data_IF_660477964629
#
_entry.id   IF_660477964629
#
_cell.length_a   1.000
_cell.length_b   1.000
_cell.length_c   1.000
_cell.angle_alpha   90.00
_cell.angle_beta   90.00
_cell.angle_gamma   90.00
#
_symmetry.space_group_name_H-M   'P 1'
#
loop_
_entity.id
_entity.type
_entity.pdbx_description
1 polymer ?
#
# COMPACT_ATOMS: atom_id res chain seq x y z
N UNK A 1 26.93 -6.02 1.09
CA UNK A 1 25.73 -5.74 0.55
C UNK A 1 25.06 -6.26 -0.17
N UNK A 2 25.28 -7.69 -0.49
CA UNK A 2 23.88 -8.81 -0.94
C UNK A 2 23.70 -9.34 0.23
N UNK A 3 24.44 -9.44 0.68
CA UNK A 3 24.32 -10.76 1.94
C UNK A 3 23.01 -10.19 3.58
N UNK A 4 23.22 -8.52 3.26
CA UNK A 4 22.45 -8.11 4.34
C UNK A 4 21.09 -7.71 3.50
N UNK A 5 21.45 -7.35 2.53
CA UNK A 5 19.85 -7.27 1.46
C UNK A 5 18.92 -8.64 1.60
N UNK A 6 20.15 -10.06 1.46
CA UNK A 6 19.19 -11.01 1.56
C UNK A 6 18.92 -11.06 2.97
N UNK A 7 19.57 -10.72 3.99
CA UNK A 7 19.10 -11.05 5.04
C UNK A 7 17.54 -10.28 5.63
N UNK A 8 17.35 -8.53 5.12
CA UNK A 8 16.73 -8.24 5.63
C UNK A 8 15.10 -8.94 4.87
N UNK A 9 15.46 -9.17 3.50
CA UNK A 9 14.35 -9.85 2.98
C UNK A 9 13.60 -10.73 3.32
N UNK A 10 14.69 -11.93 3.75
CA UNK A 10 14.32 -12.96 4.68
C UNK A 10 13.84 -12.54 5.87
N UNK A 11 14.02 -11.63 6.49
CA UNK A 11 13.85 -10.89 7.97
C UNK A 11 12.03 -10.77 7.99
N UNK A 12 12.21 -9.85 6.61
CA UNK A 12 10.76 -9.65 6.18
C UNK A 12 9.80 -10.46 5.66
N UNK A 13 10.12 -11.45 5.05
CA UNK A 13 9.31 -12.67 4.16
C UNK A 13 9.43 -13.71 5.95
N UNK A 14 10.06 -13.82 6.40
CA UNK A 14 10.08 -14.57 8.32
C UNK A 14 9.48 -14.21 8.98
N UNK A 15 9.07 -12.70 8.99
CA UNK A 15 7.86 -12.05 10.24
C UNK A 15 6.38 -12.22 10.00
N UNK A 16 6.09 -12.76 8.65
CA UNK A 16 4.49 -13.41 8.25
C UNK A 16 3.82 -13.70 9.43
N UNK A 17 3.60 -13.27 10.45
CA UNK A 17 2.66 -13.72 11.60
C UNK A 17 1.25 -12.83 10.66
N UNK A 18 0.71 -13.20 9.47
CA UNK A 18 -0.58 -13.32 8.61
C UNK A 18 -1.45 -13.49 9.36
N UNK A 19 -2.72 -12.94 10.53
CA UNK A 19 -3.58 -13.34 11.10
C UNK A 19 -5.01 -13.36 9.91
N UNK A 20 -5.32 -14.21 9.24
CA UNK A 20 -6.70 -14.45 8.46
C UNK A 20 -7.50 -13.92 9.84
N UNK A 21 -9.04 -13.40 8.73
CA UNK A 21 -10.41 -13.30 9.00
C UNK A 21 -10.59 -14.55 9.66
N UNK A 22 -9.91 -16.21 9.28
CA UNK A 22 -10.20 -17.09 9.82
C UNK A 22 -9.05 -17.36 10.88
N UNK A 23 -9.70 -16.44 12.23
CA UNK A 23 -8.87 -17.12 13.68
C UNK A 23 -8.74 -18.27 13.81
N UNK A 24 -7.62 -18.96 14.04
CA UNK A 24 -7.06 -20.06 14.88
C UNK A 24 -6.70 -19.78 15.98
N UNK A 25 -6.94 -20.29 16.94
CA UNK A 25 -6.24 -19.97 18.75
C UNK A 25 -6.47 -21.03 19.88
N UNK A 26 -6.29 -20.33 21.02
CA UNK A 26 -6.19 -21.01 22.15
C UNK A 26 -6.96 -20.14 22.96
N UNK A 27 -8.16 -20.66 23.83
CA UNK A 27 -9.00 -19.55 24.72
C UNK A 27 -7.81 -20.00 26.05
N UNK A 28 -7.86 -18.85 26.78
CA UNK A 28 -6.50 -19.10 28.16
C UNK A 28 -7.57 -18.03 29.02
N UNK A 29 -7.58 -19.28 29.93
CA UNK A 29 -8.48 -18.09 30.91
C UNK A 29 -7.62 -17.37 32.02
N UNK A 30 -6.17 -17.02 32.06
CA UNK A 30 -5.43 -16.69 32.85
C UNK A 30 -5.23 -15.00 31.58
N UNK A 31 -5.41 -14.78 30.87
CA UNK A 31 -5.33 -13.89 29.57
C UNK A 31 -6.69 -13.30 29.80
N UNK A 32 -7.76 -14.08 29.57
CA UNK A 32 -8.91 -13.32 30.05
C UNK A 32 -9.29 -12.88 31.26
N UNK A 33 -8.83 -13.71 32.28
CA UNK A 33 -8.75 -13.00 33.94
C UNK A 33 -8.06 -11.12 33.81
N UNK A 34 -6.69 -11.85 33.44
CA UNK A 34 -6.18 -10.37 33.29
C UNK A 34 -6.57 -9.27 32.46
N UNK A 35 -7.28 -9.57 31.56
CA UNK A 35 -7.80 -8.30 30.35
C UNK A 35 -8.98 -8.43 30.67
N UNK A 36 -10.08 -8.96 31.40
CA UNK A 36 -11.37 -9.03 31.35
C UNK A 36 -11.97 -9.33 30.04
N UNK A 37 -11.71 -10.56 30.02
CA UNK A 37 -11.94 -10.58 28.60
C UNK A 37 -11.10 -11.10 27.65
N UNK A 38 -10.72 -12.25 27.18
CA UNK A 38 -9.40 -12.19 25.75
C UNK A 38 -10.09 -12.03 25.11
N UNK A 39 -9.46 -11.11 23.83
CA UNK A 39 -9.48 -10.57 22.64
C UNK A 39 -9.37 -11.60 21.71
N UNK A 40 -10.33 -12.13 20.91
CA UNK A 40 -10.09 -12.92 19.52
C UNK A 40 -10.41 -12.47 18.54
N UNK A 41 -10.77 -11.76 18.02
CA UNK A 41 -10.97 -11.25 16.50
C UNK A 41 -12.65 -9.82 16.42
N UNK A 42 -11.79 -9.25 15.21
CA UNK A 42 -12.67 -7.60 14.97
C UNK A 42 -13.00 -7.97 13.62
N UNK A 43 -14.78 -7.73 13.41
CA UNK A 43 -14.80 -7.89 11.90
C UNK A 43 -15.82 -6.94 11.78
N UNK A 44 -16.00 -5.94 10.25
CA UNK A 44 -16.74 -5.19 10.28
C UNK A 44 -17.74 -6.16 9.03
N UNK A 45 -19.07 -6.16 9.65
CA UNK A 45 -19.90 -6.97 9.32
C UNK A 45 -21.34 -6.30 8.13
N UNK A 46 -21.61 -6.45 7.11
CA UNK A 46 -22.27 -5.62 5.83
C UNK A 46 -24.00 -5.50 6.80
N UNK A 47 -24.26 -6.34 7.39
CA UNK A 47 -25.33 -6.30 8.13
C UNK A 47 -26.75 -7.36 7.83
N UNK A 48 -26.53 -7.56 6.18
CA UNK A 48 -27.38 -8.79 5.39
C UNK A 48 -26.95 -9.52 5.62
N UNK A 49 -27.86 -10.88 5.83
CA UNK A 49 -27.20 -12.43 6.12
C UNK A 49 -25.60 -12.62 6.58
N UNK A 50 -25.21 -11.56 6.93
CA UNK A 50 -24.00 -11.96 8.00
C UNK A 50 -24.17 -13.28 8.50
N UNK A 51 -22.91 -13.90 8.89
CA UNK A 51 -22.78 -15.20 9.30
C UNK A 51 -21.47 -14.98 10.70
N UNK A 52 -21.02 -15.41 11.78
CA UNK A 52 -20.03 -15.59 12.98
C UNK A 52 -20.08 -17.10 12.67
N UNK A 53 -19.26 -18.02 12.65
CA UNK A 53 -19.12 -19.27 13.20
C UNK A 53 -18.19 -19.50 14.09
N UNK A 54 -18.32 -20.42 15.10
CA UNK A 54 -17.15 -20.78 16.25
C UNK A 54 -17.28 -22.17 16.22
N UNK A 55 -16.22 -22.96 15.44
CA UNK A 55 -15.72 -24.00 16.23
C UNK A 55 -14.55 -24.58 16.90
N UNK A 56 -15.01 -25.92 18.01
CA UNK A 56 -14.32 -26.38 18.94
C UNK A 56 -13.72 -27.72 18.77
N UNK A 57 -12.40 -27.28 19.08
CA UNK A 57 -11.74 -29.23 19.01
C UNK A 57 -12.78 -29.83 20.21
N UNK A 58 -13.01 -29.57 21.29
CA UNK A 58 -13.66 -30.09 22.80
C UNK A 58 -14.41 -29.18 23.46
N UNK A 59 -15.65 -29.62 22.92
CA UNK A 59 -17.09 -28.94 23.43
C UNK A 59 -17.45 -29.41 24.82
N UNK A 60 -17.32 -30.14 25.28
CA UNK A 60 -17.26 -31.55 26.67
C UNK A 60 -16.28 -30.04 27.60
N UNK A 61 -15.28 -29.94 27.35
CA UNK A 61 -14.03 -28.79 28.42
C UNK A 61 -14.75 -27.45 28.27
N UNK A 62 -15.21 -27.13 27.18
CA UNK A 62 -16.11 -25.76 27.18
C UNK A 62 -17.29 -25.74 27.58
N UNK A 63 -17.82 -26.45 27.80
CA UNK A 63 -19.05 -26.49 28.72
C UNK A 63 -18.62 -26.65 30.07
N UNK A 64 -17.23 -27.39 30.98
CA UNK A 64 -17.48 -27.91 31.93
C UNK A 64 -16.87 -26.32 32.58
N UNK A 65 -15.93 -25.42 31.53
CA UNK A 65 -15.07 -24.33 32.10
C UNK A 65 -16.62 -23.10 31.72
N UNK A 66 -17.65 -23.34 31.58
CA UNK A 66 -18.57 -22.33 31.44
C UNK A 66 -18.38 -21.34 30.27
N UNK A 67 -17.97 -21.87 28.91
CA UNK A 67 -16.81 -21.00 28.35
C UNK A 67 -18.05 -20.29 27.28
N UNK A 68 -17.76 -18.63 27.42
CA UNK A 68 -18.73 -17.97 26.17
C UNK A 68 -18.09 -17.22 25.65
N UNK A 69 -18.50 -17.04 24.33
CA UNK A 69 -18.30 -16.14 23.11
C UNK A 69 -18.91 -14.57 23.55
N UNK A 70 -18.77 -13.69 23.80
CA UNK A 70 -19.55 -12.11 24.13
C UNK A 70 -18.80 -11.54 22.72
N UNK A 71 -20.01 -10.91 21.97
CA UNK A 71 -19.68 -9.89 20.76
C UNK A 71 -20.28 -8.88 21.43
N UNK A 72 -19.62 -7.61 20.96
CA UNK A 72 -19.78 -6.65 21.38
C UNK A 72 -20.07 -5.39 19.74
N UNK A 73 -20.57 -4.79 19.80
CA UNK A 73 -21.53 -3.69 18.72
C UNK A 73 -20.66 -2.26 18.68
N UNK A 74 -19.88 -1.86 17.90
CA UNK A 74 -18.95 -0.59 18.00
C UNK A 74 -18.48 -0.69 19.34
N UNK A 75 -16.88 -0.02 19.03
CA UNK A 75 -16.32 0.15 20.16
C UNK A 75 -16.87 1.15 21.35
N UNK A 76 -17.21 0.63 22.43
CA UNK A 76 -18.21 1.55 23.62
C UNK A 76 -17.04 2.12 24.06
N UNK A 77 -16.16 3.38 24.00
CA UNK A 77 -14.88 3.84 24.67
C UNK A 77 -14.94 4.01 26.19
N UNK A 78 -16.19 3.29 27.11
CA UNK A 78 -16.37 3.47 28.48
C UNK A 78 -16.52 1.68 28.75
N UNK A 79 -16.21 1.08 27.54
CA UNK A 79 -15.87 -0.63 28.24
C UNK A 79 -14.96 -0.71 28.94
N UNK A 80 -13.84 -0.10 28.93
CA UNK A 80 -12.42 -0.55 29.85
C UNK A 80 -12.46 0.20 31.22
N UNK A 81 -13.66 0.92 31.16
CA UNK A 81 -14.17 1.51 32.73
C UNK A 81 -15.13 1.04 33.51
N UNK A 82 -15.55 -0.05 32.84
CA UNK A 82 -16.94 -0.81 33.37
C UNK A 82 -16.27 -2.22 34.45
N UNK A 83 -16.96 -2.63 35.16
CA UNK A 83 -16.73 -3.75 36.04
C UNK A 83 -16.77 -4.96 34.68
N UNK A 84 -15.49 -5.41 35.15
CA UNK A 84 -15.59 -7.09 34.66
C UNK A 84 -17.12 -7.60 34.48
N UNK A 85 -17.77 -7.89 35.34
CA UNK A 85 -19.55 -8.17 35.24
C UNK A 85 -20.06 -7.64 34.73
N UNK A 86 -20.19 -6.12 34.69
CA UNK A 86 -20.80 -5.10 33.78
C UNK A 86 -20.65 -5.27 33.01
N UNK A 87 -19.42 -5.35 32.34
CA UNK A 87 -18.68 -5.38 30.89
C UNK A 87 -19.84 -6.65 30.41
N UNK A 88 -20.06 -7.94 30.75
CA UNK A 88 -20.89 -8.92 29.96
C UNK A 88 -21.99 -8.85 29.53
N UNK A 89 -22.60 -8.01 30.97
CA UNK A 89 -23.91 -7.79 30.44
C UNK A 89 -24.26 -6.41 29.38
N UNK A 90 -23.15 -5.60 28.84
CA UNK A 90 -23.19 -5.06 27.75
C UNK A 90 -22.91 -5.48 26.86
N UNK A 91 -22.39 -6.88 26.36
CA UNK A 91 -22.84 -7.75 25.42
C UNK A 91 -23.76 -7.93 24.58
N UNK A 92 -23.80 -7.82 23.25
CA UNK A 92 -25.16 -7.77 22.34
C UNK A 92 -25.42 -8.95 22.27
N UNK A 93 -24.72 -10.17 21.95
CA UNK A 93 -24.65 -11.95 21.86
C UNK A 93 -24.06 -12.06 23.26
N UNK A 94 -24.44 -13.44 23.93
CA UNK A 94 -23.80 -14.03 24.70
C UNK A 94 -23.54 -15.58 23.77
N UNK A 95 -22.72 -16.13 23.18
CA UNK A 95 -22.68 -17.42 22.87
C UNK A 95 -22.15 -18.17 23.74
N UNK A 96 -22.86 -19.53 24.22
CA UNK A 96 -22.22 -20.53 25.21
C UNK A 96 -21.78 -21.43 24.47
N UNK A 97 -21.02 -21.46 24.36
CA UNK A 97 -19.77 -22.74 23.83
C UNK A 97 -20.39 -24.20 24.68
N UNK A 98 -21.46 -24.75 23.99
CA UNK A 98 -21.59 -25.92 24.72
C UNK A 98 -21.73 -27.15 23.23
N UNK A 99 -21.60 -26.82 21.67
CA UNK A 99 -21.66 -27.90 21.11
C UNK A 99 -20.28 -27.29 19.97
N UNK A 100 -20.05 -28.45 19.27
CA UNK A 100 -18.56 -28.28 18.18
C UNK A 100 -18.73 -26.92 17.25
N UNK A 101 -19.69 -26.62 16.69
CA UNK A 101 -20.18 -25.51 15.99
C UNK A 101 -21.49 -24.67 16.39
N UNK A 102 -21.00 -23.54 16.46
CA UNK A 102 -21.84 -22.38 16.82
C UNK A 102 -21.60 -21.35 15.63
N UNK A 103 -23.34 -21.27 15.41
CA UNK A 103 -23.59 -20.27 14.23
C UNK A 103 -24.16 -19.62 14.48
N UNK A 104 -24.20 -17.46 14.51
CA UNK A 104 -24.70 -17.13 15.19
C UNK A 104 -24.72 -15.91 13.42
N UNK A 105 -26.09 -15.66 13.30
CA UNK A 105 -26.32 -14.68 12.12
C UNK A 105 -26.44 -13.37 12.71
N UNK A 106 -25.60 -12.19 12.33
CA UNK A 106 -25.75 -10.98 12.42
C UNK A 106 -27.47 -10.19 12.12
N UNK A 107 -28.00 -9.43 12.73
CA UNK A 107 -28.57 -9.06 12.37
C UNK A 107 -28.83 -7.62 11.84
N UNK A 108 -30.09 -7.54 10.85
CA UNK A 108 -29.76 -6.31 9.91
C UNK A 108 -29.60 -5.33 10.34
N UNK A 109 -28.52 -4.41 9.49
CA UNK A 109 -28.21 -3.16 10.39
C UNK A 109 -28.57 -1.84 8.73
N UNK A 110 -28.65 -1.35 8.79
CA UNK A 110 -28.77 -0.05 8.25
C UNK A 110 -27.57 0.30 7.72
N UNK A 111 -26.42 0.45 8.06
CA UNK A 111 -24.59 0.54 7.94
C UNK A 111 -24.08 -0.91 8.51
N UNK A 112 -22.83 -0.56 7.94
CA UNK A 112 -21.91 -1.30 7.74
C UNK A 112 -20.85 -1.06 9.35
N UNK A 113 -21.05 -2.13 10.50
CA UNK A 113 -20.42 -1.85 11.69
C UNK A 113 -19.57 -2.78 12.34
N UNK A 114 -18.49 -2.64 12.83
CA UNK A 114 -17.66 -3.15 13.86
C UNK A 114 -18.48 -3.84 15.08
N UNK A 115 -17.75 -5.37 15.10
CA UNK A 115 -18.14 -5.98 15.65
C UNK A 115 -16.88 -6.79 16.59
N UNK A 116 -16.95 -6.94 17.76
CA UNK A 116 -16.05 -7.35 18.56
C UNK A 116 -16.03 -8.75 19.25
N UNK A 117 -15.33 -9.86 18.93
CA UNK A 117 -15.61 -11.01 19.44
C UNK A 117 -14.52 -11.04 20.84
N UNK A 118 -14.83 -11.30 22.09
CA UNK A 118 -14.35 -12.11 23.26
C UNK A 118 -14.81 -12.84 23.91
N UNK A 119 -13.48 -13.60 24.26
CA UNK A 119 -13.71 -14.58 25.13
C UNK A 119 -13.98 -14.90 26.79
N UNK A 120 -14.80 -15.57 27.26
CA UNK A 120 -14.80 -15.22 28.96
C UNK A 120 -14.96 -16.61 29.18
N UNK A 121 -15.04 -16.95 30.34
CA UNK A 121 -15.04 -18.65 31.14
C UNK A 121 -15.79 -17.94 32.65
N UNK A 122 -16.33 -19.06 33.44
CA UNK A 122 -16.84 -18.61 34.92
C UNK A 122 -15.35 -17.99 35.98
N UNK A 123 -14.17 -18.00 35.52
CA UNK A 123 -13.26 -17.84 36.19
C UNK A 123 -12.37 -16.28 35.86
N UNK A 124 -13.16 -15.99 34.86
CA UNK A 124 -12.66 -14.50 34.06
C UNK A 124 -12.77 -13.37 35.13
N UNK A 125 -14.03 -13.20 35.29
CA UNK A 125 -14.35 -12.42 36.48
C UNK A 125 -14.00 -12.33 37.78
N UNK A 126 -13.45 -13.75 38.29
CA UNK A 126 -13.84 -14.43 39.80
C UNK A 126 -12.11 -13.51 40.39
N UNK A 127 -12.20 -13.07 41.29
CA UNK A 127 -11.60 -12.47 42.47
C UNK A 127 -10.80 -13.23 43.33
N UNK A 128 -9.63 -12.92 42.98
CA UNK A 128 -9.20 -14.10 44.11
C UNK A 128 -9.00 -16.19 44.04
N UNK A 129 -9.65 -16.55 42.55
CA UNK A 129 -9.83 -17.89 43.08
C UNK A 129 -8.35 -18.33 42.08
N UNK A 130 -8.11 -19.88 42.60
CA UNK A 130 -7.17 -20.88 41.82
C UNK A 130 -8.15 -21.17 40.85
N UNK A 131 -7.24 -20.88 39.70
CA UNK A 131 -7.58 -21.13 38.35
C UNK A 131 -7.33 -23.11 38.64
N UNK A 132 -7.80 -23.75 37.83
CA UNK A 132 -7.42 -24.76 38.13
C UNK A 132 -7.04 -24.95 36.66
N UNK A 133 -5.50 -26.15 36.73
CA UNK A 133 -5.01 -26.34 35.67
C UNK A 133 -5.50 -27.08 34.77
N UNK A 134 -6.67 -26.20 33.91
CA UNK A 134 -7.56 -27.13 32.71
C UNK A 134 -6.52 -26.70 31.51
N UNK A 135 -6.58 -27.43 30.66
CA UNK A 135 -6.25 -27.72 29.09
C UNK A 135 -6.36 -26.48 28.80
N UNK A 136 -6.12 -26.12 27.67
CA UNK A 136 -6.64 -24.81 26.59
C UNK A 136 -6.83 -25.38 25.51
N UNK A 137 -8.31 -24.45 24.84
CA UNK A 137 -9.04 -25.01 24.54
C UNK A 137 -8.66 -24.40 22.97
N UNK A 138 -8.61 -25.01 22.58
CA UNK A 138 -8.83 -24.90 20.48
C UNK A 138 -9.59 -24.63 19.67
N UNK A 139 -9.96 -23.38 19.36
CA UNK A 139 -11.06 -23.26 18.95
C UNK A 139 -10.57 -22.57 17.18
N UNK A 140 -11.84 -22.09 16.05
CA UNK A 140 -11.73 -21.64 15.02
C UNK A 140 -12.53 -20.79 14.89
N UNK A 141 -12.17 -19.46 14.47
CA UNK A 141 -13.61 -18.48 14.48
C UNK A 141 -13.65 -18.34 12.73
N UNK A 142 -15.04 -18.15 12.44
CA UNK A 142 -15.05 -17.95 10.60
C UNK A 142 -16.02 -16.47 10.80
N UNK A 143 -15.63 -15.58 9.94
CA UNK A 143 -16.46 -14.43 9.86
C UNK A 143 -17.10 -14.61 8.60
N UNK A 144 -18.22 -14.17 8.26
CA UNK A 144 -18.80 -14.02 6.91
C UNK A 144 -19.17 -13.12 6.63
N UNK A 145 -19.60 -11.81 5.61
CA UNK A 145 -20.15 -11.07 5.02
C UNK A 145 -20.67 -11.82 3.82
N UNK A 146 -21.95 -11.04 3.16
CA UNK A 146 -22.82 -11.83 2.36
C UNK A 146 -21.90 -11.64 0.55
N UNK A 147 -21.93 -12.24 -0.29
CA UNK A 147 -21.62 -12.51 -1.58
C UNK A 147 -22.11 -11.33 -2.72
N UNK A 148 -21.43 -11.25 -3.90
CA UNK A 148 -22.66 -10.78 -5.21
C UNK A 148 -23.76 -11.23 -5.64
N UNK A 149 -24.10 -12.56 -4.31
CA UNK A 149 -25.33 -13.39 -4.60
C UNK A 149 -26.28 -13.47 -3.26
N UNK A 150 -26.02 -12.72 -2.19
CA UNK A 150 -26.50 -12.57 -1.28
C UNK A 150 -26.33 -13.72 -0.25
N UNK A 151 -24.82 -14.62 -0.31
CA UNK A 151 -24.80 -15.45 0.29
C UNK A 151 -23.95 -15.80 1.57
N UNK A 152 -23.71 -16.08 2.71
CA UNK A 152 -23.01 -15.65 3.76
C UNK A 152 -21.35 -16.45 3.02
N UNK A 153 -20.65 -16.41 2.41
CA UNK A 153 -19.75 -17.26 1.70
C UNK A 153 -18.33 -16.42 1.52
N UNK A 154 -18.29 -15.02 1.79
CA UNK A 154 -16.83 -14.23 1.49
C UNK A 154 -16.42 -13.64 2.95
N UNK A 155 -15.38 -14.31 3.06
CA UNK A 155 -14.48 -13.85 4.28
C UNK A 155 -14.05 -11.94 4.41
N UNK A 156 -14.27 -11.34 2.89
CA UNK A 156 -13.91 -10.05 3.00
C UNK A 156 -14.72 -9.12 3.87
N UNK A 157 -14.24 -8.63 5.12
CA UNK A 157 -14.47 -7.43 5.87
C UNK A 157 -15.08 -6.45 4.89
N UNK A 158 -16.33 -5.77 5.24
CA UNK A 158 -16.60 -4.30 4.87
C UNK A 158 -15.88 -3.43 4.27
N UNK A 159 -14.99 -3.43 4.69
CA UNK A 159 -13.66 -2.02 4.62
C UNK A 159 -12.85 -2.39 3.94
N UNK A 160 -13.00 -3.98 3.56
CA UNK A 160 -11.90 -4.76 2.62
C UNK A 160 -12.76 -4.84 1.36
N UNK A 161 -14.32 -4.94 1.44
CA UNK A 161 -14.74 -5.73 0.51
C UNK A 161 -14.67 -4.56 -1.16
N UNK A 162 -14.62 -5.29 -1.89
CA UNK A 162 -13.93 -5.01 -3.61
C UNK A 162 -12.49 -4.13 -3.81
N UNK A 163 -11.58 -4.68 -2.51
CA UNK A 163 -10.45 -5.07 -3.50
C UNK A 163 -10.07 -5.64 -4.10
N UNK A 164 -10.39 -7.23 -4.30
CA UNK A 164 -10.26 -8.32 -5.16
C UNK A 164 -10.53 -7.72 -6.78
N UNK A 165 -11.78 -6.90 -6.53
CA UNK A 165 -11.80 -6.62 -8.12
C UNK A 165 -11.55 -5.11 -8.59
N UNK A 166 -11.13 -4.24 -7.95
CA UNK A 166 -10.05 -3.40 -7.91
C UNK A 166 -8.87 -3.97 -8.66
N UNK A 167 -8.13 -5.06 -7.99
CA UNK A 167 -7.00 -5.30 -8.33
C UNK A 167 -7.54 -5.60 -9.66
N UNK A 168 -7.85 -6.93 -9.87
CA UNK A 168 -8.33 -7.48 -11.09
C UNK A 168 -8.45 -6.81 -12.40
N UNK A 169 -9.29 -5.68 -12.17
CA UNK A 169 -9.25 -4.33 -12.89
C UNK A 169 -8.32 -3.32 -13.19
N UNK A 170 -7.13 -3.41 -12.17
CA UNK A 170 -6.04 -2.80 -12.19
C UNK A 170 -4.92 -3.31 -13.61
N UNK A 171 -5.49 -4.86 -12.95
CA UNK A 171 -4.06 -5.92 -13.78
C UNK A 171 -4.45 -6.03 -15.12
N UNK A 172 -6.09 -5.84 -15.51
CA UNK A 172 -6.44 -5.92 -16.99
C UNK A 172 -6.01 -4.71 -17.85
N UNK A 173 -6.14 -3.45 -17.00
CA UNK A 173 -5.85 -2.06 -17.34
C UNK A 173 -3.84 -2.38 -17.55
N UNK A 174 -3.74 -2.65 -16.47
CA UNK A 174 -1.70 -2.85 -16.77
C UNK A 174 -1.72 -3.63 -18.50
N UNK A 175 -2.63 -4.45 -18.09
CA UNK A 175 -2.62 -5.78 -19.62
C UNK A 175 -2.82 -5.26 -21.14
N UNK A 176 -3.89 -4.37 -21.20
CA UNK A 176 -4.22 -3.66 -22.47
C UNK A 176 -3.08 -2.79 -22.44
N UNK A 177 -2.77 -2.36 -21.41
CA UNK A 177 -1.96 -1.13 -21.46
C UNK A 177 -0.19 -1.28 -21.83
N UNK A 178 0.50 -2.81 -21.49
CA UNK A 178 1.07 -3.32 -21.78
C UNK A 178 1.68 -3.22 -23.58
N UNK A 179 -0.14 -4.66 -23.72
CA UNK A 179 0.04 -4.54 -25.19
C UNK A 179 0.10 -3.43 -26.04
N UNK A 180 -0.46 -2.04 -25.96
CA UNK A 180 -0.17 -1.23 -26.28
C UNK A 180 1.21 -0.61 -26.57
N UNK A 181 2.19 -0.67 -25.50
CA UNK A 181 3.01 0.40 -25.38
C UNK A 181 4.21 -0.72 -25.53
N UNK A 182 4.11 -1.77 -25.61
CA UNK A 182 5.18 -2.83 -25.55
C UNK A 182 6.27 -3.21 -26.71
N UNK A 183 5.51 -2.63 -27.85
CA UNK A 183 6.23 -2.37 -29.40
C UNK A 183 6.91 -0.52 -29.29
N UNK A 184 6.63 0.40 -28.93
CA UNK A 184 6.99 1.38 -29.15
C UNK A 184 8.35 1.54 -28.03
N UNK A 185 7.76 0.96 -26.87
CA UNK A 185 9.15 0.35 -25.52
C UNK A 185 10.35 0.11 -26.10
N UNK A 186 10.34 -1.30 -26.81
CA UNK A 186 11.22 -2.30 -26.88
C UNK A 186 12.20 -1.14 -28.12
N UNK A 187 11.60 -0.63 -28.99
CA UNK A 187 12.33 -0.12 -29.77
C UNK A 187 12.76 1.00 -29.39
N UNK A 188 12.59 2.00 -28.44
CA UNK A 188 13.01 3.05 -27.61
C UNK A 188 14.15 2.78 -26.49
N UNK A 189 13.73 1.15 -26.07
CA UNK A 189 15.23 0.92 -25.41
C UNK A 189 16.28 -0.09 -25.97
N UNK A 190 15.89 -0.19 -26.88
CA UNK A 190 16.99 -0.83 -28.32
C UNK A 190 17.74 0.27 -28.50
N UNK A 191 17.16 1.85 -29.11
CA UNK A 191 18.12 2.96 -29.83
C UNK A 191 18.96 3.41 -28.83
N UNK A 192 18.68 3.20 -27.43
CA UNK A 192 19.82 4.22 -26.45
C UNK A 192 19.78 5.96 -26.41
N UNK A 193 18.86 6.02 -26.28
CA UNK A 193 18.83 7.51 -26.45
C UNK A 193 19.26 7.86 -25.03
N UNK A 194 19.00 9.43 -25.29
CA UNK A 194 19.92 10.73 -23.63
C UNK A 194 18.69 9.94 -22.31
N UNK A 195 17.25 9.86 -22.67
CA UNK A 195 16.38 9.64 -21.77
C UNK A 195 16.28 8.00 -21.75
N UNK A 196 17.49 7.11 -22.04
CA UNK A 196 17.37 5.72 -21.54
C UNK A 196 17.37 5.13 -20.67
N UNK A 197 18.18 5.87 -19.63
CA UNK A 197 18.21 5.69 -18.28
C UNK A 197 17.20 5.72 -17.56
N UNK A 198 16.08 6.96 -18.16
CA UNK A 198 14.71 7.04 -17.04
C UNK A 198 13.81 6.05 -17.23
N UNK A 199 14.13 5.72 -19.17
CA UNK A 199 12.99 4.93 -19.40
C UNK A 199 13.55 3.53 -19.10
N UNK A 200 14.45 2.68 -18.91
CA UNK A 200 14.64 1.47 -18.02
C UNK A 200 14.06 1.63 -16.51
N UNK A 201 14.24 2.88 -15.90
CA UNK A 201 14.19 2.93 -14.31
C UNK A 201 12.24 2.90 -14.42
N UNK A 202 12.00 3.82 -15.23
CA UNK A 202 10.55 3.91 -14.96
C UNK A 202 9.65 2.39 -15.42
N UNK A 203 10.16 1.84 -16.53
CA UNK A 203 9.80 0.87 -16.66
C UNK A 203 9.96 -0.25 -15.72
N UNK A 204 11.13 -0.20 -15.21
CA UNK A 204 11.49 -1.40 -13.72
C UNK A 204 10.74 -1.17 -12.61
N UNK A 205 10.34 0.43 -12.27
CA UNK A 205 9.26 0.51 -11.06
C UNK A 205 8.11 0.06 -11.95
N UNK A 206 7.34 0.47 -13.32
CA UNK A 206 5.76 -0.04 -13.67
C UNK A 206 5.95 -1.64 -13.33
N UNK A 207 6.87 -2.53 -13.86
CA UNK A 207 6.82 -3.62 -13.78
C UNK A 207 6.87 -4.40 -12.13
N UNK A 208 7.24 -4.04 -11.12
CA UNK A 208 7.09 -3.91 -10.01
C UNK A 208 6.43 -3.76 -9.28
N UNK A 209 5.32 -2.59 -9.79
CA UNK A 209 3.99 -2.32 -9.10
C UNK A 209 3.09 -3.13 -10.11
N UNK A 210 3.43 -3.61 -10.93
CA UNK A 210 2.65 -4.34 -12.07
C UNK A 210 2.85 -6.12 -10.94
N UNK A 211 3.68 -6.54 -10.73
CA UNK A 211 4.10 -7.90 -9.99
C UNK A 211 3.39 -7.20 -8.38
N UNK A 212 3.35 -6.47 -8.05
CA UNK A 212 2.74 -6.66 -6.33
C UNK A 212 0.71 -6.30 -6.92
N UNK A 213 0.57 -5.22 -7.86
CA UNK A 213 -0.73 -6.29 -8.06
C UNK A 213 -1.18 -7.49 -8.61
N UNK A 214 -0.19 -8.28 -9.07
CA UNK A 214 -0.51 -9.17 -9.24
C UNK A 214 -0.64 -10.48 -7.93
N UNK A 215 0.81 -10.13 -6.74
CA UNK A 215 0.85 -10.92 -5.71
C UNK A 215 -0.76 -10.84 -4.72
N UNK A 216 -0.90 -9.02 -4.78
CA UNK A 216 -2.06 -8.56 -4.15
C UNK A 216 -3.16 -9.60 -4.54
N UNK A 217 -3.91 -9.34 -5.80
CA UNK A 217 -5.06 -10.27 -6.40
C UNK A 217 -4.68 -11.54 -6.10
N UNK A 218 -4.10 -12.43 -5.99
CA UNK A 218 -3.57 -14.04 -5.76
C UNK A 218 -3.48 -13.95 -4.51
N UNK A 219 -3.45 -13.33 -3.04
CA UNK A 219 -3.67 -13.25 -2.06
C UNK A 219 -5.04 -13.10 -1.46
N UNK A 220 -5.26 -11.56 -2.10
CA UNK A 220 -7.12 -11.79 -2.10
C UNK A 220 -7.84 -12.76 -2.69
N UNK A 221 -7.85 -13.29 -3.53
CA UNK A 221 -8.07 -14.11 -4.61
C UNK A 221 -8.40 -15.52 -3.24
N UNK A 222 -7.33 -15.96 -2.62
CA UNK A 222 -7.29 -16.95 -1.78
C UNK A 222 -7.87 -16.25 -0.50
N UNK A 223 -7.60 -15.03 -0.08
CA UNK A 223 -8.54 -14.79 1.37
C UNK A 223 -10.01 -14.72 1.32
N UNK A 224 -10.35 -14.86 -0.14
CA UNK A 224 -11.92 -14.70 0.17
C UNK A 224 -12.77 -15.89 0.01
N UNK A 225 -11.78 -17.06 -0.17
CA UNK A 225 -11.91 -18.62 0.15
C UNK A 225 -11.54 -18.62 1.40
N UNK A 226 -10.88 -18.43 2.03
CA UNK A 226 -10.62 -18.87 3.66
C UNK A 226 -10.61 -18.77 4.37
N UNK A 227 -10.68 -17.23 3.98
CA UNK A 227 -10.32 -15.83 5.07
C UNK A 227 -8.87 -15.71 5.54
N UNK A 228 -7.95 -16.41 4.90
CA UNK A 228 -6.30 -16.47 5.94
C UNK A 228 -5.14 -15.70 4.27
N UNK A 229 -5.71 -16.54 3.13
CA UNK A 229 -5.12 -15.92 1.93
C UNK A 229 -3.31 -16.61 1.98
N UNK A 230 -2.44 -16.01 1.02
CA UNK A 230 -1.49 -16.40 0.95
C UNK A 230 -0.40 -15.78 1.54
N UNK A 231 0.06 -15.78 2.99
CA UNK A 231 0.93 -14.66 3.56
C UNK A 231 2.16 -13.97 2.97
N UNK A 232 2.83 -15.36 2.19
CA UNK A 232 4.21 -15.10 1.48
C UNK A 232 3.81 -13.70 0.21
N UNK A 233 2.78 -14.00 -0.18
CA UNK A 233 2.10 -13.02 -1.47
C UNK A 233 1.66 -11.75 -1.11
N UNK A 234 0.94 -11.27 0.39
CA UNK A 234 0.94 -10.26 0.63
C UNK A 234 2.44 -9.44 1.02
N UNK A 235 2.86 -10.69 1.83
CA UNK A 235 4.67 -9.54 1.95
C UNK A 235 5.21 -9.60 0.56
N UNK A 236 5.40 -10.32 -0.27
CA UNK A 236 5.87 -10.03 -1.57
C UNK A 236 4.94 -8.28 -2.28
N UNK A 237 3.76 -8.43 -2.42
CA UNK A 237 3.26 -7.26 -3.17
C UNK A 237 3.21 -5.71 -2.15
N UNK A 238 3.60 -5.88 -0.68
CA UNK A 238 3.76 -5.06 -0.12
C UNK A 238 5.91 -4.22 -0.40
N UNK A 239 6.38 -5.37 -0.37
CA UNK A 239 7.99 -5.36 -0.71
C UNK A 239 8.28 -4.71 -2.24
N UNK A 240 7.27 -5.56 -3.04
CA UNK A 240 7.90 -5.15 -4.40
C UNK A 240 7.06 -3.51 -4.37
N UNK A 241 5.95 -3.29 -3.94
CA UNK A 241 5.50 -2.25 -4.01
C UNK A 241 6.53 -0.63 -3.48
N UNK A 242 7.02 -1.14 -2.18
CA UNK A 242 7.93 -0.45 -1.80
C UNK A 242 9.18 0.28 -2.45
N UNK A 243 9.72 -1.43 -2.95
CA UNK A 243 10.74 -0.50 -4.09
C UNK A 243 10.58 0.09 -5.47
N UNK A 244 9.02 -0.53 -5.56
CA UNK A 244 8.81 0.35 -6.81
C UNK A 244 8.22 2.00 -6.20
N UNK A 245 7.83 2.03 -5.17
CA UNK A 245 7.56 3.85 -4.96
C UNK A 245 8.92 4.43 -4.35
N UNK A 246 10.12 4.11 -3.91
CA UNK A 246 11.30 4.14 -3.65
C UNK A 246 12.32 4.57 -4.85
N UNK A 247 12.17 3.95 -6.31
CA UNK A 247 12.26 3.79 -7.48
C UNK A 247 12.06 5.17 -8.16
N UNK A 248 10.71 5.48 -7.91
CA UNK A 248 9.68 6.32 -8.49
C UNK A 248 10.44 7.46 -7.99
N UNK A 249 10.36 7.87 -6.47
CA UNK A 249 10.95 8.87 -5.92
C UNK A 249 12.03 9.67 -6.56
N UNK A 250 12.91 8.05 -6.52
CA UNK A 250 14.90 8.88 -6.69
C UNK A 250 14.58 9.10 -8.14
N UNK A 251 14.00 8.65 -9.28
CA UNK A 251 13.52 9.05 -10.68
C UNK A 251 12.86 10.50 -10.45
N UNK A 252 12.01 10.74 -10.21
CA UNK A 252 11.27 12.13 -9.85
C UNK A 252 12.47 13.20 -9.37
N UNK A 253 13.20 12.70 -7.95
CA UNK A 253 14.01 13.94 -7.60
C UNK A 253 15.17 13.87 -8.60
N UNK A 254 15.49 12.95 -9.31
CA UNK A 254 16.44 12.77 -9.74
C UNK A 254 16.85 13.83 -11.16
N UNK A 255 15.74 13.44 -11.75
CA UNK A 255 15.10 14.09 -12.84
C UNK A 255 15.28 15.67 -12.79
N UNK A 256 14.16 16.31 -11.60
CA UNK A 256 14.28 17.79 -10.89
C UNK A 256 15.65 18.14 -10.19
N UNK A 257 16.44 17.26 -10.30
CA UNK A 257 17.75 18.26 -9.45
C UNK A 257 18.83 17.86 -10.65
N UNK A 258 18.19 17.43 -11.87
CA UNK A 258 19.32 17.96 -12.99
C UNK A 258 19.92 16.31 -13.62
N UNK A 259 19.43 15.85 -13.46
CA UNK A 259 20.32 14.43 -13.85
C UNK A 259 20.26 13.70 -15.22
N UNK A 260 18.95 14.55 -15.98
CA UNK A 260 18.81 14.26 -17.31
C UNK A 260 18.62 15.45 -18.60
N UNK A 261 18.45 16.97 -17.75
CA UNK A 261 17.26 17.80 -18.34
C UNK A 261 18.33 19.08 -18.78
N UNK A 262 19.51 19.42 -18.03
CA UNK A 262 20.26 20.23 -18.79
C UNK A 262 22.16 19.97 -18.36
N UNK A 263 22.68 19.93 -19.52
CA UNK A 263 23.61 20.67 -19.72
C UNK A 263 24.51 20.14 -20.89
N UNK A 264 23.52 20.18 -21.90
CA UNK A 264 24.61 20.32 -23.50
C UNK A 264 25.51 21.72 -23.36
N UNK A 265 26.64 21.63 -22.87
CA UNK A 265 27.72 21.92 -23.27
C UNK A 265 29.04 21.81 -22.08
N UNK A 266 29.26 20.54 -22.47
CA UNK A 266 30.90 20.50 -22.30
C UNK A 266 31.33 18.81 -22.85
N UNK A 267 32.46 18.74 -23.52
CA UNK A 267 32.98 17.31 -24.16
C UNK A 267 32.79 16.43 -23.26
N UNK A 268 31.76 15.63 -23.31
CA UNK A 268 32.19 14.36 -22.44
C UNK A 268 33.38 13.45 -22.68
N UNK A 269 34.19 13.38 -21.49
CA UNK A 269 35.46 12.59 -21.86
C UNK A 269 35.59 11.51 -20.48
N UNK A 270 34.85 11.67 -19.62
CA UNK A 270 34.32 10.06 -18.84
C UNK A 270 32.90 10.31 -18.00
N UNK A 271 32.25 9.29 -18.29
CA UNK A 271 30.84 8.76 -17.97
C UNK A 271 30.81 8.80 -16.72
N UNK A 272 29.49 9.04 -16.40
CA UNK A 272 29.31 9.49 -14.32
C UNK A 272 29.83 10.52 -14.02
N UNK A 273 29.66 11.62 -14.44
CA UNK A 273 30.11 13.13 -13.80
C UNK A 273 28.99 13.56 -13.50
N UNK A 274 28.43 13.69 -12.59
CA UNK A 274 27.50 14.25 -11.65
C UNK A 274 27.92 16.23 -11.89
N UNK A 275 26.98 16.90 -12.09
CA UNK A 275 27.15 18.43 -11.88
C UNK A 275 26.18 18.77 -10.72
N UNK A 276 27.08 18.51 -9.21
CA UNK A 276 26.51 18.34 -7.96
C UNK A 276 26.64 19.79 -7.90
N UNK A 277 25.52 20.57 -7.08
CA UNK A 277 25.76 20.89 -6.06
C UNK A 277 25.67 19.85 -4.84
N UNK A 278 26.37 19.43 -4.05
CA UNK A 278 26.57 18.26 -2.98
C UNK A 278 24.88 18.47 -2.06
N UNK A 279 24.47 19.49 -1.88
CA UNK A 279 23.49 20.04 -1.25
C UNK A 279 22.12 19.30 -1.94
N UNK A 280 21.78 19.16 -3.32
CA UNK A 280 20.87 18.49 -4.31
C UNK A 280 20.84 16.95 -4.05
N UNK A 281 21.86 16.90 -4.29
CA UNK A 281 22.05 15.21 -4.32
C UNK A 281 22.28 14.15 -2.59
N UNK A 282 22.03 15.18 -1.81
CA UNK A 282 22.40 14.81 -0.25
C UNK A 282 20.34 15.52 0.22
N UNK A 283 20.01 15.81 -0.89
CA UNK A 283 18.18 15.82 -0.68
C UNK A 283 17.74 14.93 -1.17
N UNK A 284 18.52 14.45 -2.39
CA UNK A 284 17.38 13.52 -3.12
C UNK A 284 17.43 12.07 -2.52
N UNK A 285 19.15 11.65 -2.05
CA UNK A 285 19.35 10.25 -1.73
C UNK A 285 18.40 10.18 0.14
N UNK A 286 18.66 11.59 0.35
CA UNK A 286 18.45 11.82 2.35
C UNK A 286 16.59 11.60 1.86
N UNK A 287 15.88 11.91 0.76
CA UNK A 287 14.93 11.89 1.08
C UNK A 287 13.94 10.22 0.53
N UNK A 288 14.81 9.89 -0.30
CA UNK A 288 14.78 8.16 -0.46
C UNK A 288 14.75 7.14 0.49
N UNK A 289 15.78 7.43 1.06
CA UNK A 289 16.20 6.98 2.47
C UNK A 289 15.53 6.90 3.55
N UNK A 290 15.30 8.19 3.79
CA UNK A 290 14.15 8.56 4.85
C UNK A 290 12.82 8.14 4.23
N UNK A 291 12.43 8.13 3.09
CA UNK A 291 10.90 7.25 2.40
C UNK A 291 10.72 5.78 2.95
N UNK A 292 12.33 5.58 2.61
CA UNK A 292 12.44 3.58 2.57
C UNK A 292 12.29 3.54 4.11
N UNK A 293 13.24 4.20 5.17
CA UNK A 293 12.90 3.95 6.51
C UNK A 293 11.49 3.65 7.10
N UNK A 294 10.77 4.77 6.47
CA UNK A 294 9.16 5.12 7.24
C UNK A 294 8.33 4.11 6.45
N UNK A 295 8.64 3.86 5.06
CA UNK A 295 8.01 2.70 4.98
C UNK A 295 8.22 1.35 5.82
N UNK A 296 9.70 0.86 6.01
CA UNK A 296 9.86 0.07 6.59
C UNK A 296 8.89 0.15 8.14
N UNK A 297 9.26 1.37 8.75
CA UNK A 297 8.27 1.38 10.15
C UNK A 297 7.43 1.07 9.94
N UNK A 298 6.12 1.68 9.32
CA UNK A 298 5.14 1.48 8.87
C UNK A 298 4.71 -0.54 8.70
N UNK A 299 5.39 -0.91 8.24
CA UNK A 299 5.24 -2.38 8.14
C UNK A 299 5.04 -3.28 9.09
N UNK A 300 6.37 -2.66 9.71
CA UNK A 300 6.60 -3.22 11.14
C UNK A 300 5.46 -2.91 12.36
N UNK A 301 5.16 -1.50 12.72
CA UNK A 301 4.30 -1.23 13.23
C UNK A 301 2.99 -1.58 13.22
N UNK A 302 2.80 -2.00 11.47
CA UNK A 302 1.26 -3.43 11.75
C UNK A 302 1.71 -4.54 12.57
N UNK A 303 2.64 -4.69 12.23
CA UNK A 303 2.99 -6.34 12.44
C UNK A 303 2.74 -6.71 14.10
N UNK A 304 3.02 -5.10 14.85
CA UNK A 304 3.63 -5.58 16.22
C UNK A 304 1.76 -4.83 17.24
N UNK A 305 1.02 -4.28 16.54
CA UNK A 305 -0.05 -3.59 17.19
C UNK A 305 -1.29 -4.29 16.74
N UNK A 306 -1.30 -5.22 17.47
CA UNK A 306 -2.46 -6.20 17.31
C UNK A 306 -3.92 -5.85 17.32
N UNK A 307 -3.62 -4.58 18.53
CA UNK A 307 -4.79 -4.82 19.80
C UNK A 307 -6.10 -3.78 19.56
N UNK A 308 -5.22 -2.40 19.43
CA UNK A 308 -5.99 -1.47 18.56
C UNK A 308 -6.38 -0.51 17.36
N UNK A 309 -6.93 -1.46 16.87
CA UNK A 309 -7.12 -1.12 14.98
C UNK A 309 -8.30 -0.06 14.97
N UNK A 310 -7.88 1.42 15.28
CA UNK A 310 -8.69 2.61 14.89
C UNK A 310 -7.50 3.71 14.73
N UNK A 311 -6.75 3.64 14.54
CA UNK A 311 -5.40 4.41 14.22
C UNK A 311 -4.64 3.96 13.32
N UNK A 312 -4.96 2.80 12.04
CA UNK A 312 -3.95 2.71 11.21
C UNK A 312 -3.64 3.87 10.20
N UNK A 313 -4.62 4.74 9.98
CA UNK A 313 -4.37 6.71 9.32
C UNK A 313 -4.06 7.40 10.25
N UNK A 314 -3.29 6.73 11.67
CA UNK A 314 -2.97 7.48 12.61
C UNK A 314 -1.55 7.61 13.52
N UNK A 315 -0.97 6.49 12.43
CA UNK A 315 0.44 5.69 12.59
C UNK A 315 1.15 6.75 12.67
N UNK A 316 2.12 6.93 13.78
CA UNK A 316 3.20 7.74 13.41
C UNK A 316 4.08 8.28 11.95
N UNK A 317 3.90 7.09 11.73
CA UNK A 317 5.50 6.88 10.71
C UNK A 317 4.35 6.93 9.51
N UNK A 318 2.70 6.90 9.07
CA UNK A 318 1.96 7.30 7.95
C UNK A 318 1.85 8.62 7.98
N UNK A 319 1.89 9.53 9.78
CA UNK A 319 1.62 11.05 9.29
C UNK A 319 3.34 11.46 8.99
N UNK A 320 3.88 10.48 9.07
CA UNK A 320 5.22 11.18 9.34
C UNK A 320 5.41 11.00 7.13
N UNK A 321 4.71 9.89 7.03
CA UNK A 321 5.31 9.90 5.30
C UNK A 321 4.27 11.15 4.44
N UNK A 322 3.37 11.41 5.10
CA UNK A 322 2.56 12.76 4.51
C UNK A 322 3.13 13.52 4.39
N UNK A 323 3.74 14.17 6.06
CA UNK A 323 4.45 15.14 6.01
C UNK A 323 6.14 15.01 4.89
N UNK A 324 6.40 13.95 5.32
CA UNK A 324 7.52 13.81 4.24
C UNK A 324 6.99 14.20 2.51
N UNK A 325 5.73 13.71 1.95
CA UNK A 325 5.36 13.96 0.60
C UNK A 325 5.08 15.11 0.26
N UNK A 326 4.58 16.33 1.46
CA UNK A 326 3.86 17.38 0.87
C UNK A 326 5.33 18.05 1.51
N UNK A 327 6.33 17.79 1.97
CA UNK A 327 7.80 18.40 1.92
C UNK A 327 8.49 18.50 0.68
N UNK A 328 8.52 17.31 0.36
CA UNK A 328 9.28 16.91 -0.94
C UNK A 328 8.30 17.59 -2.22
N UNK A 329 6.63 17.92 -2.56
CA UNK A 329 6.40 18.44 -3.28
C UNK A 329 6.81 19.33 -3.53
N UNK A 330 6.62 20.37 -1.87
CA UNK A 330 6.72 21.78 -2.23
C UNK A 330 8.41 22.27 -2.41
N UNK A 331 9.51 21.46 -2.17
CA UNK A 331 10.35 21.44 -2.74
C UNK A 331 10.76 21.38 -4.02
N UNK A 332 10.02 20.56 -4.96
CA UNK A 332 9.72 20.20 -6.30
C UNK A 332 9.43 21.70 -6.90
N UNK A 333 8.28 21.75 -6.13
CA UNK A 333 7.38 22.86 -6.41
C UNK A 333 8.44 24.32 -6.96
N UNK A 334 9.07 24.63 -6.03
CA UNK A 334 9.69 25.98 -5.87
C UNK A 334 11.23 25.16 -7.24
N UNK A 335 11.59 24.24 -7.37
CA UNK A 335 12.94 24.00 -8.54
C UNK A 335 12.37 23.80 -9.59
N UNK A 336 10.95 23.74 -10.01
CA UNK A 336 10.04 23.87 -10.92
C UNK A 336 9.42 24.96 -11.69
N UNK A 337 9.24 25.74 -10.41
CA UNK A 337 8.91 26.97 -10.65
C UNK A 337 9.67 27.80 -11.11
N UNK A 338 11.10 27.82 -10.78
CA UNK A 338 12.66 28.43 -11.26
C UNK A 338 12.77 28.19 -12.60
N UNK A 339 12.65 27.09 -12.79
CA UNK A 339 13.10 25.99 -13.84
C UNK A 339 11.81 27.09 -15.48
N UNK A 340 10.79 26.55 -14.83
CA UNK A 340 9.76 27.19 -15.41
C UNK A 340 9.55 29.02 -16.03
N UNK A 341 9.65 29.68 -14.80
CA UNK A 341 10.17 31.33 -14.96
C UNK A 341 11.66 31.29 -16.05
N UNK A 342 12.83 30.50 -15.78
CA UNK A 342 13.44 30.43 -16.47
C UNK A 342 13.68 30.46 -17.98
N UNK A 343 13.06 29.45 -18.54
CA UNK A 343 13.12 28.96 -19.73
C UNK A 343 11.84 29.48 -20.71
N UNK A 344 13.04 30.14 -21.63
CA UNK A 344 12.29 30.91 -22.63
C UNK A 344 11.57 29.90 -23.98
N UNK A 345 11.68 28.58 -24.08
CA UNK A 345 11.20 28.17 -24.83
C UNK A 345 9.86 27.47 -24.39
N UNK A 346 8.63 28.28 -25.19
CA UNK A 346 7.18 27.69 -25.17
C UNK A 346 7.61 25.97 -25.24
N UNK A 347 8.08 25.13 -25.76
CA UNK A 347 7.84 23.70 -26.23
C UNK A 347 8.67 23.11 -25.04
N UNK A 348 9.52 23.80 -24.46
CA UNK A 348 10.34 23.28 -22.81
C UNK A 348 9.41 23.01 -21.84
N UNK A 349 9.14 24.33 -21.84
CA UNK A 349 7.96 24.93 -20.67
C UNK A 349 6.53 24.54 -20.70
N UNK A 350 6.16 23.69 -21.67
CA UNK A 350 5.27 22.62 -21.94
C UNK A 350 5.33 21.71 -21.36
N UNK A 351 6.41 21.08 -21.99
CA UNK A 351 7.00 19.90 -21.04
C UNK A 351 7.28 19.92 -19.56
N UNK A 352 7.97 20.72 -19.12
CA UNK A 352 8.03 21.11 -17.38
C UNK A 352 6.68 21.25 -16.80
N UNK A 353 5.71 21.51 -17.56
CA UNK A 353 4.32 21.87 -17.18
C UNK A 353 3.63 20.68 -17.06
N UNK A 354 4.03 19.81 -17.96
CA UNK A 354 3.14 17.99 -18.10
C UNK A 354 3.92 17.66 -16.92
N UNK A 355 5.28 17.00 -17.37
CA UNK A 355 6.28 16.71 -16.08
C UNK A 355 5.55 17.22 -14.76
N UNK A 356 5.55 18.60 -14.50
CA UNK A 356 5.25 19.20 -12.92
C UNK A 356 3.46 18.51 -12.84
N UNK A 357 2.78 18.01 -13.37
CA UNK A 357 1.55 17.65 -13.75
C UNK A 357 1.32 16.42 -13.29
N UNK A 358 2.32 15.03 -13.64
CA UNK A 358 2.73 14.28 -13.06
C UNK A 358 3.26 13.95 -11.85
N UNK A 359 4.78 14.67 -11.52
CA UNK A 359 5.06 14.58 -10.44
C UNK A 359 4.36 15.25 -8.74
N UNK A 360 3.41 16.28 -9.36
CA UNK A 360 2.13 16.67 -8.38
C UNK A 360 1.26 15.33 -8.03
N UNK A 361 0.60 14.92 -9.01
CA UNK A 361 0.01 14.07 -9.09
C UNK A 361 0.38 12.92 -7.73
N UNK A 362 1.57 12.48 -8.54
CA UNK A 362 2.50 11.29 -7.36
C UNK A 362 2.35 11.62 -6.03
N UNK A 363 2.89 12.71 -5.63
CA UNK A 363 3.32 13.30 -4.59
C UNK A 363 1.89 13.53 -3.76
N UNK A 364 1.37 14.33 -3.77
CA UNK A 364 0.00 15.14 -3.55
C UNK A 364 -1.30 13.95 -3.41
N UNK A 365 -1.30 12.66 -4.41
CA UNK A 365 -2.62 12.12 -4.18
C UNK A 365 -2.96 11.71 -2.59
N UNK A 366 -1.89 11.04 -2.29
CA UNK A 366 -1.79 10.90 -0.83
C UNK A 366 -2.67 11.78 0.29
N UNK A 367 -1.72 12.47 0.59
CA UNK A 367 -2.11 13.82 1.37
C UNK A 367 -3.72 13.99 1.24
N UNK A 368 -4.30 14.32 -0.23
CA UNK A 368 -5.31 14.98 -0.33
C UNK A 368 -6.22 13.52 -0.37
N UNK A 369 -5.88 12.77 -1.01
CA UNK A 369 -6.98 11.72 -0.69
C UNK A 369 -7.30 11.32 1.11
N UNK A 370 -5.86 11.59 1.93
CA UNK A 370 -6.30 10.98 3.16
C UNK A 370 -7.05 12.27 3.82
N UNK A 371 -7.19 13.61 3.60
CA UNK A 371 -7.61 14.51 3.56
C UNK A 371 -9.31 14.55 3.21
N UNK A 372 -9.43 14.03 2.10
CA UNK A 372 -10.96 13.68 1.44
C UNK A 372 -11.61 12.58 2.57
N UNK A 373 -10.67 11.76 3.06
CA UNK A 373 -11.21 10.50 3.42
C UNK A 373 -12.28 11.49 4.27
N UNK A 374 -11.93 11.75 5.22
CA UNK A 374 -12.59 12.54 6.41
C UNK A 374 -14.34 12.72 6.24
N UNK A 375 -14.49 13.00 4.90
CA UNK A 375 -16.20 13.20 4.61
C UNK A 375 -16.93 11.52 4.41
N UNK A 376 -16.03 10.76 4.01
CA UNK A 376 -16.60 9.37 4.02
C UNK A 376 -16.92 8.83 5.32
N UNK A 377 -17.79 7.96 5.55
CA UNK A 377 -18.48 6.86 6.37
C UNK A 377 -16.79 5.93 7.16
N UNK A 378 -16.40 5.63 7.93
CA UNK A 378 -15.66 5.09 8.33
C UNK A 378 -15.16 3.85 7.37
N UNK A 379 -15.79 2.73 7.54
CA UNK A 379 -15.74 1.85 6.67
C UNK A 379 -15.74 1.99 4.94
N UNK A 380 -16.02 3.27 4.29
CA UNK A 380 -15.24 3.50 3.31
C UNK A 380 -13.56 4.02 3.16
N UNK A 381 -13.22 4.88 4.15
CA UNK A 381 -12.07 5.48 4.35
C UNK A 381 -10.81 4.78 3.92
N UNK A 382 -10.58 3.73 4.55
CA UNK A 382 -9.12 3.07 4.09
C UNK A 382 -9.48 2.86 2.65
N UNK A 383 -10.67 2.02 2.09
CA UNK A 383 -10.37 1.58 0.87
C UNK A 383 -10.82 2.25 -0.31
N UNK A 384 -11.02 3.86 -0.18
CA UNK A 384 -10.95 4.85 -1.37
C UNK A 384 -9.80 5.57 -0.82
N UNK A 385 -8.90 5.64 -0.34
CA UNK A 385 -7.51 5.80 0.54
C UNK A 385 -6.65 4.83 -0.32
N UNK A 386 -6.68 3.77 -0.24
CA UNK A 386 -5.86 2.41 -0.68
C UNK A 386 -6.31 2.81 -2.63
N UNK A 387 -7.24 2.36 -3.05
CA UNK A 387 -7.67 2.47 -4.50
C UNK A 387 -7.53 3.96 -4.85
N UNK A 388 -7.91 5.15 -4.17
CA UNK A 388 -7.39 6.30 -4.98
C UNK A 388 -6.15 6.63 -4.91
N UNK A 389 -4.88 5.70 -4.22
CA UNK A 389 -3.83 6.28 -3.95
C UNK A 389 -3.25 5.71 -5.11
N UNK A 390 -3.46 4.34 -5.75
CA UNK A 390 -3.25 2.85 -6.16
C UNK A 390 -3.17 3.92 -7.88
N UNK A 391 -4.38 4.04 -7.90
CA UNK A 391 -4.85 4.76 -9.13
C UNK A 391 -4.33 5.91 -9.60
N UNK A 392 -4.40 6.94 -8.76
CA UNK A 392 -3.44 8.40 -9.07
C UNK A 392 -2.02 7.84 -9.44
N UNK A 393 -1.50 7.00 -8.55
CA UNK A 393 -0.14 6.95 -8.24
C UNK A 393 0.39 5.96 -10.31
N UNK A 394 -0.71 4.97 -10.81
CA UNK A 394 -0.56 4.59 -11.99
C UNK A 394 -1.01 5.29 -12.78
N UNK A 395 -2.05 6.30 -12.67
CA UNK A 395 -2.09 7.40 -13.64
C UNK A 395 -0.82 8.08 -13.94
N UNK A 396 -0.38 8.69 -12.79
CA UNK A 396 0.96 9.40 -12.86
C UNK A 396 2.27 9.17 -13.71
N UNK A 397 2.44 7.77 -13.37
CA UNK A 397 3.32 6.98 -13.88
C UNK A 397 3.27 6.57 -15.93
N UNK A 398 1.79 6.78 -15.87
CA UNK A 398 1.83 6.61 -17.12
C UNK A 398 1.64 7.97 -18.10
N UNK A 399 1.24 8.79 -16.87
CA UNK A 399 1.35 10.49 -17.73
C UNK A 399 3.30 10.44 -17.98
N UNK A 400 3.99 10.28 -17.04
CA UNK A 400 5.13 10.45 -17.01
C UNK A 400 5.86 9.63 -17.81
N UNK A 401 5.65 8.27 -18.33
CA UNK A 401 5.94 7.48 -18.99
C UNK A 401 5.30 7.49 -20.77
N UNK A 402 4.23 8.61 -21.26
CA UNK A 402 3.69 9.07 -22.38
C UNK A 402 4.83 10.29 -22.40
N UNK A 403 5.01 10.82 -21.59
CA UNK A 403 5.68 12.44 -21.45
C UNK A 403 7.19 11.82 -22.19
N UNK A 404 7.76 10.88 -21.65
CA UNK A 404 9.27 10.44 -22.19
C UNK A 404 9.58 9.83 -23.55
N UNK A 405 8.43 9.00 -23.14
CA UNK A 405 8.31 7.91 -24.46
C UNK A 405 8.22 9.21 -25.87
N UNK A 406 7.18 10.10 -25.85
CA UNK A 406 6.91 11.22 -26.87
C UNK A 406 8.38 11.60 -27.30
N UNK A 407 8.83 12.56 -26.57
CA UNK A 407 10.04 13.16 -26.44
C UNK A 407 11.10 12.49 -26.40
N UNK A 408 11.17 11.21 -26.94
CA UNK A 408 12.34 10.17 -27.60
C UNK A 408 12.42 10.46 -28.27
N UNK A 409 11.46 10.29 -29.21
CA UNK A 409 10.95 10.49 -30.55
C UNK A 409 11.06 11.90 -31.07
N UNK A 410 10.98 13.08 -30.34
CA UNK A 410 11.29 14.24 -31.00
C UNK A 410 12.42 14.51 -31.30
N UNK A 411 13.16 14.19 -30.47
CA UNK A 411 15.06 14.55 -30.19
C UNK A 411 15.55 13.60 -31.57
N UNK A 412 14.69 12.36 -31.91
CA UNK A 412 14.88 11.59 -33.27
C UNK A 412 14.75 12.28 -34.47
N UNK A 413 13.62 12.92 -34.49
CA UNK A 413 13.36 14.10 -35.75
C UNK A 413 14.09 14.98 -35.66
N UNK A 414 14.47 15.50 -34.53
CA UNK A 414 15.11 16.71 -34.54
C UNK A 414 16.81 16.49 -35.05
N UNK A 415 16.97 15.52 -34.29
CA UNK A 415 18.75 15.16 -34.62
C UNK A 415 18.64 14.63 -35.87
N UNK A 416 17.76 14.02 -36.93
CA UNK A 416 17.91 13.67 -38.38
C UNK A 416 17.54 15.34 -39.01
N UNK A 417 17.00 16.07 -38.59
CA UNK A 417 16.76 17.28 -39.08
C UNK A 417 17.91 18.26 -39.04
N UNK A 418 18.76 18.05 -37.44
CA UNK A 418 19.59 18.85 -37.90
C UNK A 418 20.98 17.93 -38.86
N UNK A 419 21.04 17.12 -39.10
CA UNK A 419 22.25 16.40 -39.90
C UNK A 419 21.90 16.72 -41.83
N UNK A 420 20.74 17.22 -41.73
CA UNK A 420 19.80 17.78 -43.22
C UNK A 420 20.58 18.92 -43.56
N UNK A 421 21.17 19.85 -42.72
CA UNK A 421 21.48 21.22 -42.82
C UNK A 421 22.72 21.19 -44.06
N UNK A 422 23.02 21.25 -44.95
CA UNK A 422 23.97 21.36 -45.48
C UNK A 422 24.95 22.59 -45.00
N UNK A 423 25.99 22.04 -44.48
CA UNK A 423 26.95 23.08 -43.95
C UNK A 423 27.54 23.66 -45.21
N UNK A 424 27.09 25.13 -45.85
CA UNK A 424 27.58 25.84 -46.58
C UNK A 424 29.05 25.81 -46.38
N UNK A 425 30.01 24.87 -47.31
CA UNK A 425 31.13 24.86 -47.50
C UNK A 425 31.62 26.46 -48.12
N UNK A 426 32.02 27.48 -46.91
CA UNK A 426 32.79 28.69 -47.30
C UNK A 426 33.97 28.23 -48.48
N UNK A 427 33.60 28.65 -49.76
CA UNK A 427 34.37 28.73 -50.86
C UNK A 427 35.78 29.59 -50.30
N UNK A 428 37.09 28.20 -49.99
CA UNK A 428 38.02 29.22 -49.76
C UNK A 428 38.50 29.87 -51.19
N UNK A 429 39.04 31.38 -51.29
CA UNK A 429 39.20 32.05 -52.46
C UNK A 429 40.65 32.10 -52.14
N UNK A 430 41.33 30.98 -52.87
CA UNK A 430 42.44 31.20 -53.48
C UNK A 430 42.56 32.76 -54.65
N UNK A 431 42.61 33.42 -53.51
CA UNK A 431 43.63 34.89 -54.75
C UNK A 431 45.00 34.68 -55.11
N UNK A 432 45.40 33.96 -55.77
CA UNK A 432 47.13 34.08 -56.84
C UNK A 432 47.63 34.92 -56.73
N UNK A 433 48.14 36.12 -56.01
CA UNK A 433 48.97 37.46 -56.49
C UNK A 433 49.55 36.74 -58.28
N UNK A 434 49.13 37.87 -59.41
CA UNK A 434 49.79 38.44 -60.34
C UNK A 434 50.90 39.70 -59.42
#
# INVERSE_FOLDING_TARGET
MSNVIATLIAAILLSSHAFGKTVKGLFNTEVARQQSGQFITKFMYQGDDSLFVCRLDNPALAAEKESRLLLYQDMDPDLDNLSCSDRFTRARFIISLTQEEHNQTIPHQSSPKVWQALYADRYTCQEGGVIPSHADLSFTVLLFNPDSAGNPLDHFSAEEAGLHSFYFLLLLAYFIACCIYIQPLYQALRKGGPMHTVLKVLTTALALQGCSALCNYIHLARYSRDGVGIPLMGSMAEFWDMVSQVSMLYTLLSLCMGWTLSRGRKPQSRPLQWEQSPASTAVAVGGVVTQGVLLLWEQYSESENDHHSYHAQQSLAGLLLIALRVGLALLLASVLYQIISTERSTLKKDFYLCFAKGCFLWFLCHPVLVLMSFVFSDHQKEKVVTIGVVLCQSISMVILYQLFLSRSLYWEVSSLSSVSLPLTMSRTNHRGRY
#
